data_IF_296210724560
#
_entry.id   IF_296210724560
#
_cell.length_a   1.000
_cell.length_b   1.000
_cell.length_c   1.000
_cell.angle_alpha   90.00
_cell.angle_beta   90.00
_cell.angle_gamma   90.00
#
_symmetry.space_group_name_H-M   'P 1'
#
loop_
_entity.id
_entity.type
_entity.pdbx_description
1 polymer ?
#
# COMPACT_ATOMS: atom_id res chain seq x y z
N UNK A 1 15.71 2.29 -2.62
CA UNK A 1 14.58 2.05 -2.05
C UNK A 1 13.65 2.26 -1.37
N UNK A 2 13.01 2.51 0.01
CA UNK A 2 12.24 3.38 0.43
C UNK A 2 11.61 4.36 0.04
N UNK A 3 12.18 5.33 -0.81
CA UNK A 3 12.51 6.64 -1.34
C UNK A 3 11.77 6.67 -2.47
N UNK A 4 12.26 5.26 -3.43
CA UNK A 4 11.35 4.84 -4.70
C UNK A 4 10.05 4.63 -4.67
N UNK A 5 10.01 3.64 -3.26
CA UNK A 5 8.38 3.44 -3.07
C UNK A 5 7.47 4.23 -2.74
N UNK A 6 7.87 5.45 -1.87
CA UNK A 6 7.26 6.58 -1.80
C UNK A 6 7.24 7.21 -2.86
N UNK A 7 7.66 7.64 -3.68
CA UNK A 7 7.54 8.01 -4.88
C UNK A 7 6.80 7.84 -6.07
N UNK A 8 6.68 6.35 -5.90
CA UNK A 8 5.58 5.66 -6.74
C UNK A 8 3.80 5.64 -5.79
N UNK A 9 3.85 5.26 -4.92
CA UNK A 9 2.88 5.94 -4.23
C UNK A 9 1.92 7.27 -4.09
N UNK A 10 2.73 8.18 -4.04
CA UNK A 10 2.61 9.78 -4.86
C UNK A 10 2.37 10.09 -5.97
N UNK A 11 2.81 8.95 -6.57
CA UNK A 11 2.10 9.21 -8.42
C UNK A 11 1.13 8.89 -8.63
N UNK A 12 0.42 8.19 -7.60
CA UNK A 12 -1.05 7.43 -8.00
C UNK A 12 -1.85 8.24 -7.28
N UNK A 13 -2.75 9.04 -7.44
CA UNK A 13 -3.82 10.12 -6.91
C UNK A 13 -4.71 9.07 -5.99
N UNK A 14 -4.85 7.83 -6.25
CA UNK A 14 -5.76 6.98 -5.54
C UNK A 14 -5.05 5.98 -4.09
N UNK A 15 -4.08 6.86 -4.06
CA UNK A 15 -3.34 6.27 -2.66
C UNK A 15 -2.74 7.67 -1.93
N UNK A 16 -2.88 7.26 -0.77
CA UNK A 16 -2.06 8.81 -0.28
C UNK A 16 -0.93 7.98 0.95
N UNK A 17 0.14 8.96 1.39
CA UNK A 17 1.03 8.67 2.36
C UNK A 17 0.37 8.99 3.95
N UNK A 18 0.49 8.24 4.72
CA UNK A 18 -0.24 8.40 5.83
C UNK A 18 0.39 9.14 6.78
N UNK A 19 1.95 8.90 6.95
CA UNK A 19 2.87 9.70 7.85
C UNK A 19 3.99 9.58 7.02
N UNK A 20 4.93 10.98 7.52
CA UNK A 20 6.11 10.95 6.84
C UNK A 20 6.82 10.06 6.96
N UNK A 21 7.77 9.57 5.81
CA UNK A 21 8.93 8.47 6.06
C UNK A 21 9.97 8.95 6.48
N UNK A 22 10.75 7.89 7.80
CA UNK A 22 11.99 8.76 8.13
C UNK A 22 13.18 7.78 7.84
N UNK A 23 12.67 6.69 7.63
CA UNK A 23 13.84 5.17 7.06
C UNK A 23 13.01 4.79 6.30
N UNK A 24 13.59 3.13 6.29
CA UNK A 24 12.99 2.02 5.15
C UNK A 24 11.70 2.08 5.07
N UNK A 25 10.21 2.55 5.80
CA UNK A 25 9.22 1.90 5.96
C UNK A 25 8.01 3.15 5.69
N UNK A 26 7.62 2.64 4.33
CA UNK A 26 6.28 3.76 4.16
C UNK A 26 4.93 3.20 4.43
N UNK A 27 4.48 3.97 5.14
CA UNK A 27 2.92 3.70 5.24
C UNK A 27 1.84 4.77 4.58
N UNK A 28 1.00 4.02 4.13
CA UNK A 28 0.36 4.23 2.91
C UNK A 28 -1.03 3.64 2.79
N UNK A 29 -1.81 4.13 2.25
CA UNK A 29 -3.55 3.40 2.15
C UNK A 29 -4.24 3.98 0.80
N UNK A 30 -5.12 2.87 0.66
CA UNK A 30 -5.90 3.54 -0.57
C UNK A 30 -6.76 4.38 -0.32
N UNK A 31 -6.87 5.34 -0.90
CA UNK A 31 -8.20 6.37 -0.90
C UNK A 31 -8.40 6.55 -2.01
N UNK A 32 -9.14 6.13 -2.68
CA UNK A 32 -9.64 6.72 -4.02
C UNK A 32 -10.57 7.98 -4.65
N UNK A 33 -11.53 8.35 -3.43
CA UNK A 33 -12.08 9.51 -2.60
C UNK A 33 -12.53 9.49 -1.35
N UNK A 34 -12.19 10.34 -1.25
CA UNK A 34 -12.26 11.53 0.21
C UNK A 34 -13.99 11.37 0.94
N UNK A 35 -14.66 10.87 0.02
CA UNK A 35 -16.34 10.69 0.14
C UNK A 35 -16.52 9.27 1.00
N UNK A 36 -15.52 8.57 0.79
CA UNK A 36 -15.80 6.96 1.20
C UNK A 36 -15.66 7.22 2.67
N UNK A 37 -16.50 6.88 3.33
CA UNK A 37 -16.53 6.41 5.01
C UNK A 37 -15.48 5.96 5.80
N UNK A 38 -15.09 6.14 6.26
CA UNK A 38 -14.11 5.46 6.84
C UNK A 38 -13.96 3.66 7.61
N UNK A 39 -14.84 3.57 7.44
CA UNK A 39 -15.15 1.91 7.67
C UNK A 39 -14.83 1.17 5.95
N UNK A 40 -15.40 2.11 5.07
CA UNK A 40 -15.18 1.63 3.66
C UNK A 40 -13.82 1.57 3.81
N UNK A 41 -13.01 2.68 3.54
CA UNK A 41 -11.57 2.86 3.50
C UNK A 41 -11.15 1.47 4.09
N UNK A 42 -11.70 1.77 5.33
CA UNK A 42 -10.94 0.27 5.85
C UNK A 42 -10.67 -0.96 5.66
N UNK A 43 -12.15 -1.22 4.69
CA UNK A 43 -12.14 -2.61 4.29
C UNK A 43 -11.70 -2.72 2.87
N UNK A 44 -11.77 -1.96 2.20
CA UNK A 44 -10.98 -1.90 1.06
C UNK A 44 -9.73 -2.09 1.18
N UNK A 45 -8.71 -1.12 2.35
CA UNK A 45 -7.57 -1.56 2.53
C UNK A 45 -6.99 -3.08 3.10
N UNK A 46 -8.24 -3.66 4.11
CA UNK A 46 -7.99 -4.80 3.91
C UNK A 46 -7.97 -5.85 3.09
N UNK A 47 -8.52 -5.67 2.01
CA UNK A 47 -9.47 -6.67 0.97
C UNK A 47 -7.85 -6.64 0.02
N UNK A 48 -7.30 -4.97 0.10
CA UNK A 48 -6.04 -4.82 -0.74
C UNK A 48 -5.17 -5.98 0.04
N UNK A 49 -4.64 -5.70 0.79
CA UNK A 49 -3.93 -6.52 1.77
C UNK A 49 -3.82 -8.10 1.41
N UNK A 50 -4.92 -8.62 1.87
CA UNK A 50 -4.97 -9.49 2.04
C UNK A 50 -5.25 -10.12 0.58
N UNK A 51 -5.27 -9.58 -0.71
CA UNK A 51 -5.44 -10.03 -1.95
C UNK A 51 -3.77 -10.09 -2.33
N UNK A 52 -2.80 -8.72 -2.14
CA UNK A 52 -1.49 -8.88 -2.19
C UNK A 52 -0.80 -9.86 -1.52
N UNK A 53 -1.03 -10.50 -0.43
CA UNK A 53 -0.31 -11.14 0.31
C UNK A 53 -0.86 -12.74 -0.43
N UNK A 54 -2.12 -12.85 -0.71
CA UNK A 54 -2.55 -13.98 -1.04
C UNK A 54 -1.94 -14.72 -2.40
N UNK A 55 -0.90 -13.51 -2.92
CA UNK A 55 -0.57 -13.71 -4.19
C UNK A 55 0.87 -14.48 -4.04
N UNK A 56 1.56 -14.61 -2.75
CA UNK A 56 2.74 -15.25 -2.11
C UNK A 56 3.85 -14.45 -2.96
N UNK A 57 4.03 -13.60 -4.09
CA UNK A 57 4.73 -12.94 -4.25
C UNK A 57 5.01 -11.97 -3.40
N UNK A 58 4.92 -10.66 -2.60
CA UNK A 58 4.83 -9.72 -1.70
C UNK A 58 4.34 -10.43 -0.09
N UNK A 59 5.34 -10.04 0.96
CA UNK A 59 4.47 -9.44 2.13
C UNK A 59 4.68 -8.66 2.49
N UNK A 60 3.25 -7.92 3.30
CA UNK A 60 3.06 -7.02 3.98
C UNK A 60 2.52 -6.94 5.27
N UNK A 61 2.17 -5.68 6.30
CA UNK A 61 1.29 -5.83 7.26
C UNK A 61 1.01 -4.60 7.86
N UNK A 62 -0.47 -4.75 8.04
CA UNK A 62 -0.91 -3.59 8.07
C UNK A 62 -0.78 -3.22 9.96
N UNK A 63 -1.10 -1.51 10.61
CA UNK A 63 -1.44 -1.67 11.30
C UNK A 63 -2.87 -0.36 11.45
N UNK A 64 -3.46 -0.03 13.24
CA UNK A 64 -4.17 1.08 13.27
C UNK A 64 -3.13 2.31 13.67
N UNK A 65 -3.70 3.27 13.47
CA UNK A 65 -2.79 4.72 14.21
C UNK A 65 -4.24 5.85 14.24
N UNK A 66 -4.15 6.07 15.73
CA UNK A 66 -5.51 7.35 15.45
C UNK A 66 -6.57 6.69 14.93
N UNK A 67 -7.10 4.99 14.59
CA UNK A 67 -8.35 4.70 14.63
C UNK A 67 -8.06 4.43 12.66
N UNK A 68 -7.36 4.95 11.99
CA UNK A 68 -7.00 4.87 10.59
C UNK A 68 -6.07 3.42 10.31
N UNK A 69 -6.33 2.64 9.44
CA UNK A 69 -6.38 1.01 9.06
C UNK A 69 -5.39 1.75 8.06
N UNK A 70 -4.02 1.28 8.09
CA UNK A 70 -2.56 1.55 7.22
C UNK A 70 -1.93 0.54 6.82
N UNK A 71 -1.61 0.36 5.56
CA UNK A 71 -0.35 -0.70 5.39
C UNK A 71 0.90 -0.40 5.19
N UNK A 72 1.75 -0.99 5.41
CA UNK A 72 3.02 -1.04 5.81
C UNK A 72 4.21 -1.89 4.77
N UNK A 73 4.61 -0.86 4.08
CA UNK A 73 5.47 -1.33 3.22
C UNK A 73 6.84 -1.51 4.00
N UNK A 74 7.74 -2.36 4.38
CA UNK A 74 9.10 -2.05 5.59
C UNK A 74 9.63 -2.60 3.99
N UNK A 75 10.73 -1.91 3.87
CA UNK A 75 12.06 -2.36 2.72
C UNK A 75 13.60 -1.97 3.79
N UNK A 76 14.05 -3.46 3.64
CA UNK A 76 15.38 -3.67 4.56
C UNK A 76 15.68 -5.05 4.38
N UNK A 77 15.04 -5.94 4.00
CA UNK A 77 15.74 -7.23 3.39
C UNK A 77 16.79 -7.32 2.49
N UNK A 78 18.11 -8.55 3.13
CA UNK A 78 19.20 -7.86 2.48
C UNK A 78 19.86 -8.09 0.89
N UNK A 79 18.76 -9.04 0.51
CA UNK A 79 18.45 -9.75 -0.81
C UNK A 79 17.51 -8.46 -1.37
N UNK A 80 16.76 -7.93 -1.17
CA UNK A 80 15.61 -6.60 -1.70
C UNK A 80 16.28 -5.89 -2.38
N UNK A 81 16.35 -5.58 -3.94
CA UNK A 81 16.94 -4.79 -4.73
C UNK A 81 15.42 -3.44 -5.30
N UNK A 82 15.74 -2.41 -6.04
CA UNK A 82 15.19 -1.86 -6.47
C UNK A 82 14.21 -2.27 -7.68
N UNK A 83 14.68 -3.41 -8.10
CA UNK A 83 13.83 -4.54 -9.30
C UNK A 83 12.39 -5.21 -8.65
N UNK A 84 12.76 -5.62 -7.31
CA UNK A 84 11.61 -6.10 -6.14
C UNK A 84 10.73 -4.94 -5.74
N UNK A 85 11.20 -3.77 -5.32
CA UNK A 85 10.45 -2.83 -5.23
C UNK A 85 9.25 -2.68 -6.50
N UNK A 86 9.82 -2.03 -7.18
CA UNK A 86 9.05 -1.67 -8.80
C UNK A 86 7.96 -2.98 -9.03
N UNK A 87 8.20 -4.34 -8.48
CA UNK A 87 7.57 -5.22 -9.11
C UNK A 87 6.71 -5.38 -8.01
N UNK A 88 6.51 -5.05 -6.56
CA UNK A 88 5.96 -5.01 -5.73
C UNK A 88 4.80 -4.02 -5.88
N UNK A 89 4.88 -2.58 -6.26
CA UNK A 89 4.30 -1.86 -6.74
C UNK A 89 3.28 -1.62 -7.66
N UNK A 90 3.76 -2.43 -8.64
CA UNK A 90 3.25 -3.25 -10.10
C UNK A 90 1.72 -4.23 -9.46
N UNK A 91 2.25 -4.80 -8.66
CA UNK A 91 1.65 -5.59 -7.93
C UNK A 91 0.31 -5.20 -7.06
N UNK A 92 0.71 -4.21 -6.13
CA UNK A 92 -0.36 -2.78 -5.28
C UNK A 92 -0.93 -2.67 -6.43
N UNK A 93 -0.77 -2.13 -7.36
CA UNK A 93 -1.87 -1.23 -8.43
C UNK A 93 -2.05 -2.20 -9.23
N UNK A 94 -2.27 -3.37 -9.34
CA UNK A 94 -3.14 -4.88 -10.07
C UNK A 94 -4.04 -4.87 -9.16
N UNK A 95 -3.71 -4.80 -7.62
CA UNK A 95 -4.64 -4.88 -6.86
C UNK A 95 -5.95 -4.31 -6.63
N UNK A 96 -5.36 -3.20 -6.71
CA UNK A 96 -6.42 -1.70 -6.45
C UNK A 96 -7.00 -1.52 -7.24
N UNK A 97 -6.72 -1.91 -8.66
CA UNK A 97 -7.40 -2.29 -10.13
C UNK A 97 -8.49 -3.15 -10.14
N UNK A 98 -7.94 -4.12 -10.15
CA UNK A 98 -9.05 -5.38 -9.37
C UNK A 98 -10.30 -5.03 -8.46
N UNK A 99 -9.80 -4.70 -7.49
CA UNK A 99 -10.76 -4.07 -6.24
C UNK A 99 -12.35 -2.85 -7.00
N UNK A 100 -11.11 -1.73 -7.26
CA UNK A 100 -12.09 -0.77 -7.86
C UNK A 100 -12.99 -0.80 -9.20
N UNK A 101 -12.67 -1.74 -10.33
CA UNK A 101 -13.23 -2.52 -11.19
C UNK A 101 -14.70 -3.03 -10.61
N UNK A 102 -14.44 -3.97 -9.29
CA UNK A 102 -15.74 -4.34 -8.83
C UNK A 102 -16.74 -3.74 -8.16
N UNK A 103 -16.59 -2.29 -8.61
CA UNK A 103 -17.51 -1.38 -7.64
C UNK A 103 -18.42 -0.43 -8.85
#
# INVERSE_FOLDING_TARGET
MAKIFEDFVRSDPRFEIVVPREFGLVCFRLNPDETFGSDYTELLNRKLLDWVNSTGRVYMTHTKVGGIYILRFAVGATLTGDNHVVAAWKLIKEGADALLKTV
#
